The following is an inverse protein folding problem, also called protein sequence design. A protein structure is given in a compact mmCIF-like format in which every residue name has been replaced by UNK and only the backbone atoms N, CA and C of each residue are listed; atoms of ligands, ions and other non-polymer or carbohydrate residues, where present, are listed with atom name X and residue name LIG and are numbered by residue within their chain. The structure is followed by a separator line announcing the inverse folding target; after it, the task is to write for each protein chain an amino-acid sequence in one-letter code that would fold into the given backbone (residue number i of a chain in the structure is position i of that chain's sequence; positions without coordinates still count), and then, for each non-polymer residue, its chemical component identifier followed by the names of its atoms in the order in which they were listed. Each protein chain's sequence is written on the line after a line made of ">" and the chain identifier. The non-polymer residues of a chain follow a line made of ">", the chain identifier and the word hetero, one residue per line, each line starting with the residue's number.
data_IF_600914174221
#
_entry.id   IF_600914174221
#
_cell.length_a   1.000
_cell.length_b   1.000
_cell.length_c   1.000
_cell.angle_alpha   90.00
_cell.angle_beta   90.00
_cell.angle_gamma   90.00
#
_symmetry.space_group_name_H-M   'P 1'
#
loop_
_entity.id
_entity.type
_entity.pdbx_description
1 polymer ?
#
# COMPACT_ATOMS: atom_id res chain seq x y z
N UNK A 1 -3.36 13.70 -23.60
CA UNK A 1 -2.80 14.25 -22.58
C UNK A 1 -2.12 15.36 -22.86
N UNK A 2 -0.90 14.94 -23.49
CA UNK A 2 0.25 15.71 -24.02
C UNK A 2 0.53 17.06 -24.16
N UNK A 3 -0.86 18.22 -24.45
CA UNK A 3 -0.81 19.90 -24.76
C UNK A 3 -1.67 19.93 -23.06
N UNK A 4 -2.28 19.56 -22.12
CA UNK A 4 -3.34 19.36 -21.11
C UNK A 4 -2.46 19.46 -19.82
N UNK A 5 -1.33 20.37 -19.64
CA UNK A 5 -0.59 20.06 -18.27
C UNK A 5 -1.67 19.93 -17.07
N UNK A 6 -2.49 20.17 -16.69
CA UNK A 6 -3.15 20.26 -15.68
C UNK A 6 -4.00 18.70 -15.62
N UNK A 7 -4.70 18.00 -16.80
CA UNK A 7 -5.59 17.33 -16.57
C UNK A 7 -4.38 15.90 -16.96
N UNK A 8 -3.00 16.03 -17.26
CA UNK A 8 -2.06 14.98 -17.25
C UNK A 8 -1.69 15.00 -15.82
N UNK A 9 -1.12 15.95 -15.24
CA UNK A 9 -0.80 16.10 -13.72
C UNK A 9 -2.06 15.45 -12.65
N UNK A 10 -3.57 15.28 -13.14
CA UNK A 10 -4.22 15.06 -12.31
C UNK A 10 -4.42 13.39 -12.61
N UNK A 11 -4.45 13.06 -14.00
CA UNK A 11 -3.85 11.29 -14.34
C UNK A 11 -2.69 10.93 -13.46
N UNK A 12 -1.70 11.74 -13.22
CA UNK A 12 -0.61 10.49 -12.79
C UNK A 12 -0.93 10.92 -11.19
N UNK A 13 -1.31 11.83 -11.02
CA UNK A 13 -1.76 12.06 -8.86
C UNK A 13 -2.95 10.38 -8.94
N UNK A 14 -3.95 10.73 -9.47
CA UNK A 14 -4.76 9.58 -9.34
C UNK A 14 -4.02 7.95 -9.58
N UNK A 15 -3.43 7.85 -10.63
CA UNK A 15 -2.44 6.91 -10.87
C UNK A 15 -2.15 6.72 -9.93
N UNK A 16 -0.73 7.32 -9.40
CA UNK A 16 -0.38 7.13 -7.91
C UNK A 16 -1.06 6.49 -6.54
N UNK A 17 -2.24 7.42 -6.92
CA UNK A 17 -3.52 7.14 -5.65
C UNK A 17 -3.89 5.38 -5.91
N UNK A 18 -4.13 5.07 -7.02
CA UNK A 18 -3.95 3.67 -7.28
C UNK A 18 -3.31 2.62 -6.81
N UNK A 19 -1.90 3.08 -7.04
CA UNK A 19 -0.96 2.36 -6.87
C UNK A 19 -1.04 2.04 -5.08
N UNK A 20 -0.63 3.25 -4.10
CA UNK A 20 -1.00 3.64 -2.93
C UNK A 20 -2.30 2.49 -2.02
N UNK A 21 -3.20 2.55 -3.59
CA UNK A 21 -4.91 1.83 -2.79
C UNK A 21 -4.18 0.75 -2.56
N UNK A 22 -3.74 0.00 -3.79
CA UNK A 22 -3.56 -1.83 -3.94
C UNK A 22 -2.39 -1.69 -2.43
N UNK A 23 -1.45 -1.05 -2.55
CA UNK A 23 -0.02 -1.14 -1.39
C UNK A 23 -1.26 -1.43 -0.69
N UNK A 24 -1.72 -0.49 0.49
CA UNK A 24 -2.55 -0.77 1.82
C UNK A 24 -3.55 -1.42 1.58
N UNK A 25 -4.45 -1.95 0.88
CA UNK A 25 -5.26 -2.76 0.30
C UNK A 25 -4.83 -4.62 0.49
N UNK A 26 -4.03 -4.82 -0.55
CA UNK A 26 -3.44 -5.51 -0.24
C UNK A 26 -3.09 -6.24 1.01
N UNK A 27 -1.76 -5.01 1.80
CA UNK A 27 -1.28 -5.14 2.84
C UNK A 27 -2.39 -6.02 3.58
N UNK A 28 -3.48 -5.19 3.99
CA UNK A 28 -4.39 -5.19 4.72
C UNK A 28 -5.25 -6.97 4.66
N UNK A 29 -5.45 -7.13 3.43
CA UNK A 29 -5.55 -8.85 2.98
C UNK A 29 -4.87 -9.51 3.32
N UNK A 30 -3.19 -9.43 3.17
CA UNK A 30 -2.38 -10.17 3.88
C UNK A 30 -2.54 -10.79 5.14
N UNK A 31 -2.45 -9.24 6.10
CA UNK A 31 -2.39 -9.43 7.06
C UNK A 31 -4.31 -10.30 8.07
N UNK A 32 -5.03 -9.87 7.39
CA UNK A 32 -6.25 -10.66 7.75
C UNK A 32 -6.32 -12.26 7.05
N UNK A 33 -4.98 -12.67 6.37
CA UNK A 33 -5.20 -13.87 6.35
C UNK A 33 -3.88 -14.42 6.39
N UNK A 34 -3.23 -13.59 7.55
CA UNK A 34 -2.12 -14.57 8.19
C UNK A 34 -1.87 -15.57 9.01
N UNK A 35 -1.38 -16.39 9.01
CA UNK A 35 -1.26 -17.95 10.08
C UNK A 35 -0.26 -17.80 10.28
N UNK A 36 -0.30 -17.56 11.45
CA UNK A 36 1.20 -16.80 12.40
C UNK A 36 2.44 -18.43 12.63
N UNK A 37 1.63 -19.43 12.85
CA UNK A 37 1.76 -21.14 12.79
C UNK A 37 2.68 -21.33 11.47
N UNK A 38 2.57 -20.79 10.42
CA UNK A 38 2.96 -21.31 8.94
C UNK A 38 4.39 -20.59 8.19
N UNK A 39 5.05 -20.90 7.53
CA UNK A 39 6.23 -19.98 6.84
C UNK A 39 4.97 -19.14 6.07
N UNK A 40 5.71 -18.25 5.95
CA UNK A 40 5.22 -16.62 5.10
C UNK A 40 4.82 -17.27 3.84
N UNK A 41 6.24 -17.82 3.24
CA UNK A 41 6.07 -18.40 1.73
C UNK A 41 4.70 -19.40 1.29
N UNK A 42 4.15 -20.13 2.08
CA UNK A 42 3.29 -21.20 2.12
C UNK A 42 1.94 -20.58 1.49
N UNK A 43 1.83 -19.02 2.36
CA UNK A 43 0.19 -18.20 2.59
C UNK A 43 0.09 -17.74 1.09
N UNK A 44 1.22 -17.79 -0.47
CA UNK A 44 0.86 -17.11 -1.02
C UNK A 44 1.32 -14.85 -0.71
N UNK A 45 1.79 -14.66 0.49
CA UNK A 45 2.41 -13.45 0.68
C UNK A 45 3.08 -12.84 -0.14
N UNK A 46 2.84 -11.50 -0.75
CA UNK A 46 3.81 -10.72 -1.44
C UNK A 46 4.29 -9.65 -0.92
N UNK A 47 3.29 -9.01 0.07
CA UNK A 47 3.78 -7.78 0.61
C UNK A 47 4.15 -7.98 1.94
N UNK A 48 4.21 -8.81 2.92
CA UNK A 48 4.54 -8.99 4.31
C UNK A 48 5.91 -9.31 4.52
N UNK A 49 6.87 -10.06 3.16
CA UNK A 49 7.58 -10.85 2.85
C UNK A 49 8.71 -9.45 2.51
N UNK A 50 8.32 -8.57 2.17
CA UNK A 50 8.90 -7.32 1.63
C UNK A 50 9.06 -6.37 3.24
N UNK A 51 7.87 -6.19 3.82
CA UNK A 51 8.02 -5.52 5.29
C UNK A 51 8.95 -6.41 6.08
N UNK A 52 9.11 -7.88 6.45
CA UNK A 52 9.75 -8.52 7.26
C UNK A 52 11.13 -8.26 6.85
N UNK A 53 11.37 -7.99 5.58
CA UNK A 53 12.73 -7.91 5.08
C UNK A 53 13.41 -6.79 5.42
N UNK A 54 12.81 -5.20 5.72
CA UNK A 54 13.11 -4.09 6.60
C UNK A 54 13.07 -4.22 7.91
N UNK A 55 12.86 -5.55 8.48
CA UNK A 55 13.09 -5.90 9.82
C UNK A 55 11.96 -5.44 10.60
N UNK A 56 10.74 -5.16 10.12
CA UNK A 56 9.50 -4.81 10.73
C UNK A 56 8.80 -6.34 11.27
N UNK A 57 8.43 -6.04 12.52
CA UNK A 57 7.42 -7.71 12.89
C UNK A 57 8.36 -8.87 13.22
N UNK A 58 9.71 -8.93 13.19
CA UNK A 58 10.67 -10.25 12.75
C UNK A 58 11.91 -10.43 13.59
N UNK A 59 11.64 -11.50 14.28
CA UNK A 59 12.68 -11.99 15.55
C UNK A 59 14.18 -12.57 14.59
N UNK A 60 14.91 -12.73 15.68
CA UNK A 60 15.84 -14.25 15.57
C UNK A 60 14.85 -15.19 14.50
N UNK A 61 16.02 -15.11 13.47
CA UNK A 61 15.77 -16.57 12.86
C UNK A 61 14.46 -16.31 11.43
N UNK A 62 14.06 -15.30 11.63
CA UNK A 62 12.83 -14.59 10.35
C UNK A 62 11.64 -15.01 11.15
N UNK A 63 11.39 -15.55 12.72
CA UNK A 63 10.21 -15.36 13.25
C UNK A 63 9.63 -14.42 13.54
N UNK A 64 7.91 -14.13 12.97
CA UNK A 64 7.29 -13.23 12.99
C UNK A 64 6.43 -13.09 14.79
N UNK A 65 7.12 -11.99 15.16
CA UNK A 65 7.20 -11.56 16.37
C UNK A 65 5.79 -10.69 16.99
N UNK A 66 5.01 -9.55 15.75
CA UNK A 66 4.77 -8.69 15.78
C UNK A 66 4.06 -8.12 14.86
N UNK A 67 2.90 -8.16 14.68
CA UNK A 67 2.02 -7.94 13.33
C UNK A 67 1.86 -6.55 13.49
N UNK A 68 1.35 -5.62 14.55
CA UNK A 68 1.23 -4.48 13.95
C UNK A 68 2.25 -3.63 13.39
N UNK A 69 3.15 -3.74 12.61
CA UNK A 69 3.96 -2.97 12.39
C UNK A 69 2.98 -2.83 10.47
N UNK A 70 3.03 -4.39 10.68
CA UNK A 70 1.98 -4.25 9.04
C UNK A 70 1.04 -3.78 8.81
N UNK A 71 0.09 -3.86 10.15
CA UNK A 71 -1.51 -3.11 10.04
C UNK A 71 -1.25 -1.99 9.92
N UNK A 72 -0.46 -0.70 10.55
CA UNK A 72 -0.22 0.50 10.21
C UNK A 72 0.59 0.48 9.03
N UNK A 73 0.95 0.02 8.20
CA UNK A 73 1.73 0.17 7.16
C UNK A 73 0.37 -0.17 6.10
N UNK A 74 -0.46 -0.74 5.99
CA UNK A 74 -1.77 -0.95 5.23
C UNK A 74 -2.11 -0.24 5.50
N UNK A 75 -2.80 0.47 6.93
CA UNK A 75 -3.53 1.82 6.83
C UNK A 75 -2.88 2.81 6.58
N UNK A 76 -2.23 3.55 7.02
CA UNK A 76 -1.26 4.29 6.49
C UNK A 76 -1.18 4.83 4.38
N UNK A 77 -0.70 3.56 3.99
CA UNK A 77 -0.91 3.55 2.70
C UNK A 77 -2.51 3.86 2.54
N UNK A 78 -3.52 2.71 3.17
CA UNK A 78 -5.10 3.27 2.27
C UNK A 78 -5.57 4.74 2.67
N UNK A 79 -5.07 5.21 4.10
CA UNK A 79 -5.48 6.30 4.09
C UNK A 79 -4.60 7.66 3.35
N UNK A 80 -3.38 7.18 3.18
CA UNK A 80 -2.89 8.44 2.22
C UNK A 80 -3.35 8.13 0.67
N UNK A 81 -3.85 6.76 -0.13
CA UNK A 81 -4.18 7.01 -1.61
C UNK A 81 -5.69 7.84 -1.53
N UNK A 82 -6.39 8.10 -0.65
CA UNK A 82 -7.79 9.20 -0.31
C UNK A 82 -7.53 10.74 -0.80
N UNK A 83 -5.66 11.25 -0.04
CA UNK A 83 -5.69 11.95 -0.10
C UNK A 83 -4.90 12.39 -1.76
N UNK A 84 -3.85 11.27 -2.22
CA UNK A 84 -4.09 11.39 -3.82
C UNK A 84 -5.23 11.20 -4.95
N UNK A 85 -6.12 10.73 -4.45
CA UNK A 85 -7.33 10.35 -5.45
C UNK A 85 -7.51 11.39 -5.36
N UNK A 86 -8.19 12.09 -4.05
CA UNK A 86 -8.93 13.25 -4.27
C UNK A 86 -8.00 14.54 -5.12
N UNK A 87 -6.66 14.75 -4.76
CA UNK A 87 -6.18 15.60 -5.58
C UNK A 87 -6.01 15.51 -6.82
N UNK A 88 -5.70 14.02 -7.20
CA UNK A 88 -5.78 13.61 -8.76
C UNK A 88 -7.17 13.49 -9.59
N UNK A 89 -8.61 13.80 -8.92
CA UNK A 89 -9.64 13.90 -8.97
C UNK A 89 -9.83 15.51 -9.66
N UNK A 90 -9.57 16.45 -8.53
CA UNK A 90 -9.35 17.47 -8.15
C UNK A 90 -8.58 18.35 -9.87
N UNK A 91 -7.47 17.62 -10.00
CA UNK A 91 -6.49 18.03 -11.39
C UNK A 91 -7.30 17.81 -12.19
N UNK A 92 -7.71 16.79 -12.84
CA UNK A 92 -8.29 16.15 -14.19
C UNK A 92 -9.14 16.69 -14.27
N UNK A 93 -10.41 17.15 -13.51
CA UNK A 93 -12.13 17.55 -13.90
C UNK A 93 -12.27 19.25 -13.13
N UNK A 94 -11.68 19.72 -12.11
CA UNK A 94 -11.85 20.90 -11.62
C UNK A 94 -11.33 21.93 -12.11
N UNK A 95 -9.50 21.45 -11.77
CA UNK A 95 -8.07 22.39 -11.87
C UNK A 95 -8.05 22.83 -13.54
N UNK A 96 -7.58 24.28 -13.61
CA UNK A 96 -6.72 24.31 -14.41
C UNK A 96 -6.30 23.55 -15.88
#
# INVERSE_FOLDING_TARGET
>A
LINLSGKLLGAHVAHAGLIVFWAGAMNLFEVSHFVPEKPMYEQGLILLPHLATLGWGVGPGGEIVDTFPYFVSGVLHLISSAVLGFGGIYHALVGP
#
